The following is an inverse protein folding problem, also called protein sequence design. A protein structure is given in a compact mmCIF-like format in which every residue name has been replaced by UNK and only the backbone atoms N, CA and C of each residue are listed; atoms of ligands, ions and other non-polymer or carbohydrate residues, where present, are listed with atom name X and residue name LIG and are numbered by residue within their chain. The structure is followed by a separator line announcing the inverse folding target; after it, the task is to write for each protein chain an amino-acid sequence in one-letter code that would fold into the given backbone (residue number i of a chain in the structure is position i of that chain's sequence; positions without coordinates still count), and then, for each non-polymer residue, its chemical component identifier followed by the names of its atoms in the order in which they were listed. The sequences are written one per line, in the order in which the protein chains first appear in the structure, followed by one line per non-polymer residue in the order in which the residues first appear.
data_IF_960217225505
#
_entry.id   IF_960217225505
#
_cell.length_a   1.000
_cell.length_b   1.000
_cell.length_c   1.000
_cell.angle_alpha   90.00
_cell.angle_beta   90.00
_cell.angle_gamma   90.00
#
_symmetry.space_group_name_H-M   'P 1'
#
loop_
_entity.id
_entity.type
_entity.pdbx_description
1 polymer ?
#
# COMPACT_ATOMS: atom_id res chain seq x y z
N UNK A 1 36.33 -18.65 0.18
CA UNK A 1 35.95 -17.45 -0.27
C UNK A 1 36.39 -16.00 0.52
N UNK A 2 36.79 -15.52 -0.27
CA UNK A 2 37.61 -13.94 0.29
C UNK A 2 36.50 -12.97 0.35
N UNK A 3 36.73 -12.33 1.76
CA UNK A 3 35.86 -11.54 1.72
C UNK A 3 36.32 -9.61 0.82
N UNK A 4 35.09 -9.57 0.45
CA UNK A 4 35.51 -8.14 -0.45
C UNK A 4 35.56 -6.93 0.29
N UNK A 5 36.52 -6.25 0.02
CA UNK A 5 36.34 -5.06 0.55
C UNK A 5 35.73 -3.72 0.01
N UNK A 6 35.02 -2.88 1.16
CA UNK A 6 33.81 -2.15 0.96
C UNK A 6 34.33 -1.35 -0.30
N UNK A 7 36.39 -1.07 -0.23
CA UNK A 7 36.67 -0.04 -1.11
C UNK A 7 37.01 -0.73 -2.36
N UNK A 8 36.58 -1.95 -2.84
CA UNK A 8 36.67 -2.87 -4.16
C UNK A 8 35.32 -2.63 -4.40
N UNK A 9 34.54 -2.94 -3.11
CA UNK A 9 33.03 -2.38 -3.87
C UNK A 9 32.74 -1.48 -4.35
N UNK A 10 33.17 -0.30 -3.65
CA UNK A 10 32.98 1.27 -4.12
C UNK A 10 33.73 1.57 -5.16
N UNK A 11 34.35 0.59 -6.21
CA UNK A 11 35.36 0.53 -7.55
C UNK A 11 34.68 0.28 -8.44
N UNK A 12 33.95 -0.89 -8.27
CA UNK A 12 33.17 -1.74 -9.09
C UNK A 12 34.29 -2.78 -9.28
N UNK A 13 35.20 -2.95 -9.60
CA UNK A 13 36.70 -3.84 -9.55
C UNK A 13 36.11 -5.28 -9.53
N UNK A 14 35.15 -5.50 -8.58
CA UNK A 14 34.90 -7.24 -8.33
C UNK A 14 34.38 -7.98 -9.50
N UNK A 15 34.43 -7.04 -10.20
CA UNK A 15 33.33 -8.08 -11.28
C UNK A 15 34.13 -8.18 -12.74
N UNK A 16 35.31 -7.01 -12.65
CA UNK A 16 36.74 -7.33 -13.84
C UNK A 16 37.26 -8.52 -13.51
N UNK A 17 36.96 -9.76 -14.04
CA UNK A 17 37.83 -10.82 -13.59
C UNK A 17 39.05 -10.80 -14.18
N UNK A 18 40.43 -11.08 -13.05
CA UNK A 18 41.24 -11.03 -13.01
C UNK A 18 41.72 -12.19 -12.04
N UNK A 19 41.37 -13.24 -12.84
CA UNK A 19 41.61 -14.94 -11.94
C UNK A 19 42.98 -14.89 -12.16
N UNK A 20 43.90 -14.34 -11.03
CA UNK A 20 45.49 -14.44 -10.73
C UNK A 20 45.45 -15.68 -10.54
N UNK A 21 45.59 -16.76 -11.46
CA UNK A 21 46.32 -18.82 -11.56
C UNK A 21 47.67 -18.32 -11.07
N UNK A 22 48.14 -18.65 -9.69
CA UNK A 22 49.49 -19.20 -9.57
C UNK A 22 49.21 -20.48 -9.89
N UNK A 23 49.65 -21.18 -11.13
CA UNK A 23 50.84 -22.18 -11.41
C UNK A 23 51.57 -22.55 -12.61
N UNK A 24 52.88 -22.79 -12.81
CA UNK A 24 53.88 -23.27 -13.62
C UNK A 24 53.45 -24.55 -14.50
N UNK A 25 53.59 -24.23 -15.61
CA UNK A 25 53.19 -25.45 -16.49
C UNK A 25 52.82 -25.44 -17.99
N UNK A 26 53.41 -26.01 -19.11
CA UNK A 26 53.42 -25.77 -20.11
C UNK A 26 52.31 -26.30 -20.57
N UNK A 27 51.61 -25.06 -21.88
CA UNK A 27 50.27 -26.19 -22.34
C UNK A 27 49.51 -25.28 -23.65
N UNK A 28 49.27 -24.27 -24.88
CA UNK A 28 48.26 -24.97 -25.59
C UNK A 28 47.41 -23.28 -25.26
N UNK A 29 48.16 -21.97 -26.40
CA UNK A 29 46.65 -20.38 -26.49
C UNK A 29 46.36 -21.05 -27.04
N UNK A 30 44.98 -20.94 -26.84
CA UNK A 30 43.55 -20.72 -27.60
C UNK A 30 43.34 -19.54 -27.25
N UNK A 31 42.90 -18.64 -28.49
CA UNK A 31 42.99 -17.17 -28.24
C UNK A 31 41.28 -16.96 -28.54
N UNK A 32 40.60 -17.17 -27.48
CA UNK A 32 38.92 -16.66 -27.40
C UNK A 32 39.22 -14.91 -27.19
N UNK A 33 39.26 -13.85 -28.40
CA UNK A 33 38.99 -12.47 -28.26
C UNK A 33 37.68 -12.20 -27.35
N UNK A 34 37.79 -12.45 -26.13
CA UNK A 34 36.30 -11.44 -25.60
C UNK A 34 36.14 -10.32 -25.71
N UNK A 35 35.16 -9.85 -26.67
CA UNK A 35 34.76 -8.16 -27.08
C UNK A 35 35.01 -7.36 -25.98
N UNK A 36 36.14 -6.59 -25.53
CA UNK A 36 36.10 -5.47 -24.42
C UNK A 36 34.91 -4.78 -24.65
N UNK A 37 33.63 -4.73 -24.09
CA UNK A 37 32.82 -3.75 -23.68
C UNK A 37 32.91 -3.01 -22.59
N UNK A 38 33.86 -2.09 -23.04
CA UNK A 38 34.35 -0.98 -21.91
C UNK A 38 33.72 -0.27 -21.34
N UNK A 39 32.32 -0.40 -20.87
CA UNK A 39 31.88 0.08 -20.35
C UNK A 39 31.78 -0.60 -19.18
N UNK A 40 32.63 0.07 -18.10
CA UNK A 40 32.64 -0.13 -16.43
C UNK A 40 31.10 -0.22 -15.89
N UNK A 41 31.31 -1.01 -14.70
CA UNK A 41 29.49 -0.61 -13.87
C UNK A 41 29.45 0.55 -13.47
N UNK A 42 28.64 1.16 -13.93
CA UNK A 42 28.39 3.12 -13.24
C UNK A 42 27.04 2.70 -12.20
N UNK A 43 27.91 2.81 -10.99
CA UNK A 43 26.62 3.05 -9.96
C UNK A 43 25.56 3.86 -10.33
N UNK A 44 24.32 3.71 -9.92
CA UNK A 44 22.85 4.76 -10.20
C UNK A 44 23.44 5.43 -9.83
N UNK A 45 23.75 5.45 -8.82
CA UNK A 45 23.75 6.88 -7.72
C UNK A 45 24.68 8.09 -7.97
N UNK A 46 26.02 7.69 -8.64
CA UNK A 46 27.15 8.71 -9.32
C UNK A 46 27.12 8.76 -10.66
N UNK A 47 26.34 10.24 -11.51
CA UNK A 47 26.22 10.13 -12.51
C UNK A 47 26.86 12.06 -12.62
N UNK A 48 27.59 12.69 -12.63
CA UNK A 48 27.57 14.05 -12.51
C UNK A 48 28.00 14.39 -13.77
N UNK A 49 26.54 15.06 -14.52
CA UNK A 49 26.48 16.02 -15.62
C UNK A 49 24.81 16.19 -15.98
N UNK A 50 24.03 17.21 -15.82
CA UNK A 50 23.13 17.80 -16.31
C UNK A 50 22.17 16.57 -16.86
N UNK A 51 20.16 17.63 -17.27
CA UNK A 51 19.87 18.54 -17.30
C UNK A 51 18.84 18.83 -16.37
N UNK A 52 18.99 19.94 -15.45
CA UNK A 52 17.08 20.25 -14.51
C UNK A 52 15.96 19.76 -15.48
N UNK A 53 16.03 18.93 -15.73
CA UNK A 53 14.74 18.38 -15.71
C UNK A 53 14.41 18.15 -14.29
N UNK A 54 13.78 19.31 -14.19
CA UNK A 54 12.58 19.29 -12.71
C UNK A 54 11.38 18.24 -12.88
N UNK A 55 11.92 17.17 -12.44
CA UNK A 55 11.10 15.69 -11.89
C UNK A 55 9.99 16.56 -11.74
N UNK A 56 8.66 17.00 -12.44
CA UNK A 56 7.17 17.54 -11.86
C UNK A 56 6.94 16.14 -11.46
N UNK A 57 7.53 16.02 -9.83
CA UNK A 57 6.97 14.86 -9.34
C UNK A 57 5.35 14.68 -9.10
N UNK A 58 4.81 13.96 -10.34
CA UNK A 58 3.52 13.65 -10.04
C UNK A 58 3.16 12.98 -8.87
N UNK A 59 3.78 12.92 -7.64
CA UNK A 59 3.81 12.82 -6.01
C UNK A 59 2.52 13.67 -5.72
N UNK A 60 1.85 15.00 -6.27
CA UNK A 60 0.61 15.49 -5.74
C UNK A 60 -0.54 14.66 -5.84
N UNK A 61 -0.34 13.62 -6.63
CA UNK A 61 -1.87 12.68 -6.92
C UNK A 61 -2.54 11.65 -5.89
N UNK A 62 -1.22 11.17 -5.05
CA UNK A 62 -1.30 9.61 -4.27
C UNK A 62 -1.12 10.16 -3.10
N UNK A 63 -2.11 10.88 -2.27
CA UNK A 63 -2.50 11.24 -0.81
C UNK A 63 -3.19 10.85 -0.05
N UNK A 64 -3.01 10.55 1.05
CA UNK A 64 -3.61 10.10 2.30
C UNK A 64 -5.14 11.12 2.11
N UNK A 65 -6.58 10.58 2.12
CA UNK A 65 -7.77 11.87 2.17
C UNK A 65 -7.95 12.59 3.16
N UNK A 66 -7.49 12.18 4.11
CA UNK A 66 -7.00 13.00 5.47
C UNK A 66 -6.05 12.64 6.05
N UNK A 67 -5.39 13.49 6.96
CA UNK A 67 -4.66 13.50 7.96
C UNK A 67 -4.46 12.11 8.72
N UNK A 68 -3.38 11.26 8.53
CA UNK A 68 -2.94 10.26 9.34
C UNK A 68 -1.85 10.59 10.94
N UNK A 69 -1.63 11.39 10.43
CA UNK A 69 -0.76 12.33 11.83
C UNK A 69 -1.60 12.80 12.94
N UNK A 70 -3.07 13.48 12.95
CA UNK A 70 -3.80 14.27 13.91
C UNK A 70 -4.17 12.91 14.97
N UNK A 71 -3.96 13.49 16.28
CA UNK A 71 -4.08 12.51 17.71
C UNK A 71 -5.66 12.20 17.02
N UNK A 72 -6.43 12.16 16.87
CA UNK A 72 -7.72 11.07 16.78
C UNK A 72 -7.89 10.25 15.58
N UNK A 73 -6.90 10.61 14.81
CA UNK A 73 -7.04 9.71 13.64
C UNK A 73 -7.30 8.28 13.53
N UNK A 74 -8.45 7.99 13.26
CA UNK A 74 -8.78 6.09 12.79
C UNK A 74 -7.54 5.97 11.65
N UNK A 75 -6.73 5.97 11.58
CA UNK A 75 -5.56 4.97 10.36
C UNK A 75 -6.18 3.37 10.51
N UNK A 76 -6.41 3.26 9.03
CA UNK A 76 -6.74 1.19 8.92
C UNK A 76 -5.80 1.25 8.40
N UNK A 77 -5.20 -0.29 8.95
CA UNK A 77 -4.00 -1.14 8.45
C UNK A 77 -3.39 -1.14 7.31
N UNK A 78 -2.25 -1.11 7.20
CA UNK A 78 -1.77 -1.53 5.70
C UNK A 78 -1.53 -2.45 5.28
N UNK A 79 -1.65 -2.83 4.03
CA UNK A 79 -1.82 -4.11 3.51
C UNK A 79 -0.27 -4.66 3.59
N UNK A 80 0.43 -6.12 3.71
CA UNK A 80 0.98 -6.77 3.84
C UNK A 80 2.02 -6.77 2.42
N UNK A 81 3.22 -6.86 2.04
CA UNK A 81 3.73 -6.83 0.81
C UNK A 81 3.81 -8.02 -0.26
N UNK A 82 3.19 -9.25 0.69
CA UNK A 82 2.35 -10.49 0.20
C UNK A 82 1.25 -9.89 -0.41
N UNK A 83 0.12 -8.96 0.18
CA UNK A 83 -1.04 -9.00 -0.10
C UNK A 83 -0.88 -7.63 -1.16
N UNK A 84 0.07 -6.47 -1.39
CA UNK A 84 0.41 -6.15 -2.23
C UNK A 84 0.60 -6.85 -3.51
N UNK A 85 1.44 -7.47 -3.80
CA UNK A 85 1.91 -8.52 -4.23
C UNK A 85 0.77 -9.09 -5.34
N UNK A 86 -0.18 -9.70 -4.95
CA UNK A 86 -1.58 -9.91 -5.12
C UNK A 86 -2.63 -9.22 -5.91
N UNK A 87 -3.01 -8.08 -5.45
CA UNK A 87 -4.18 -6.92 -4.95
C UNK A 87 -3.79 -6.04 -5.57
N UNK A 88 -2.87 -5.47 -5.74
CA UNK A 88 -2.42 -4.44 -6.64
C UNK A 88 -1.26 -4.32 -7.78
N UNK A 89 -2.66 -4.64 -8.79
CA UNK A 89 -2.03 -5.08 -10.48
C UNK A 89 -1.64 -3.75 -10.95
N UNK A 90 -1.84 -2.53 -10.77
CA UNK A 90 -1.05 -1.75 -11.62
C UNK A 90 -0.14 -0.99 -10.77
N UNK A 91 0.65 -1.54 -9.78
CA UNK A 91 1.49 -0.57 -9.38
C UNK A 91 1.76 0.32 -8.45
N UNK A 92 0.20 0.79 -7.90
CA UNK A 92 0.31 1.82 -7.11
C UNK A 92 1.06 2.44 -5.59
N UNK A 93 1.44 3.56 -5.27
CA UNK A 93 2.20 3.65 -4.40
C UNK A 93 0.82 3.35 -3.27
N UNK A 94 1.44 2.54 -1.96
CA UNK A 94 0.86 2.62 -0.93
C UNK A 94 0.76 3.84 -0.31
N UNK A 95 -0.70 3.70 0.06
CA UNK A 95 -1.23 5.34 0.72
C UNK A 95 -2.06 5.17 2.12
N UNK A 96 -1.86 5.84 3.45
CA UNK A 96 -2.87 5.58 4.44
C UNK A 96 -4.38 5.81 4.00
N UNK A 97 -4.93 4.64 5.01
CA UNK A 97 -6.49 5.16 4.17
C UNK A 97 -6.89 5.31 6.20
N UNK A 98 -7.32 6.85 6.25
CA UNK A 98 -8.19 7.21 7.51
C UNK A 98 -9.40 7.25 7.33
N UNK A 99 -10.22 6.70 8.65
CA UNK A 99 -11.39 6.75 8.42
C UNK A 99 -12.34 8.22 8.66
N UNK A 100 -12.99 8.85 7.60
CA UNK A 100 -13.28 9.89 7.84
C UNK A 100 -13.49 10.67 9.49
N UNK A 101 -12.72 12.26 10.01
CA UNK A 101 -12.89 12.75 10.75
C UNK A 101 -14.19 12.52 11.51
N UNK A 102 -15.04 12.94 10.35
CA UNK A 102 -16.90 13.50 10.61
C UNK A 102 -17.47 12.28 11.71
N UNK A 103 -16.23 10.88 11.06
CA UNK A 103 -17.04 10.00 11.88
C UNK A 103 -16.59 9.19 12.75
N UNK A 104 -14.91 9.03 12.36
CA UNK A 104 -14.24 8.20 13.75
C UNK A 104 -14.40 9.38 14.92
N UNK A 105 -14.96 10.35 15.06
CA UNK A 105 -14.95 11.13 16.62
C UNK A 105 -16.66 10.81 17.14
N UNK A 106 -16.97 9.96 16.54
CA UNK A 106 -18.48 9.30 17.25
C UNK A 106 -18.26 8.04 17.23
N UNK A 107 -17.29 7.12 16.51
CA UNK A 107 -17.17 5.68 16.82
C UNK A 107 -16.97 5.83 18.47
N UNK A 108 -17.29 4.97 19.26
CA UNK A 108 -16.76 3.94 20.76
C UNK A 108 -15.67 2.77 20.14
N UNK A 109 -14.92 2.60 21.44
CA UNK A 109 -13.42 1.77 21.08
C UNK A 109 -13.61 0.77 20.50
N UNK A 110 -14.88 -0.20 20.80
CA UNK A 110 -15.00 -0.91 20.40
C UNK A 110 -15.80 -0.99 18.69
N UNK A 111 -16.31 -0.11 18.70
CA UNK A 111 -16.44 0.13 16.88
C UNK A 111 -15.52 0.55 16.27
N UNK A 112 -14.82 1.30 16.62
CA UNK A 112 -12.94 1.21 16.01
C UNK A 112 -12.28 0.20 15.80
N UNK A 113 -12.81 -0.76 16.81
CA UNK A 113 -12.35 -2.27 16.08
C UNK A 113 -13.14 -3.02 15.73
N UNK A 114 -14.20 -3.08 15.95
CA UNK A 114 -15.58 -3.67 14.28
C UNK A 114 -15.25 -2.60 13.14
N UNK A 115 -14.86 -1.29 12.90
CA UNK A 115 -14.41 -1.10 11.64
C UNK A 115 -13.08 -1.68 10.98
N UNK A 116 -11.89 -1.48 12.11
CA UNK A 116 -10.43 -2.27 11.53
C UNK A 116 -10.70 -3.61 11.02
N UNK A 117 -11.50 -4.50 11.82
CA UNK A 117 -12.07 -5.71 11.76
C UNK A 117 -12.85 -6.08 10.20
N UNK A 118 -13.80 -5.25 10.17
CA UNK A 118 -14.44 -5.25 8.92
C UNK A 118 -13.52 -5.36 7.81
N UNK A 119 -12.19 -3.86 7.74
CA UNK A 119 -11.52 -3.31 6.74
C UNK A 119 -10.88 -4.55 6.46
N UNK A 120 -10.41 -5.23 7.31
CA UNK A 120 -9.47 -6.26 7.01
C UNK A 120 -9.99 -7.39 6.25
N UNK A 121 -11.20 -7.60 7.12
CA UNK A 121 -11.75 -8.45 6.38
C UNK A 121 -12.43 -8.45 4.29
N UNK A 122 -12.69 -7.23 4.37
CA UNK A 122 -13.33 -6.72 2.98
C UNK A 122 -11.78 -6.78 1.99
N UNK A 123 -10.81 -6.30 2.39
CA UNK A 123 -9.61 -6.30 2.08
C UNK A 123 -8.98 -7.52 1.74
N UNK A 124 -9.49 -8.76 2.26
CA UNK A 124 -8.57 -9.93 2.35
C UNK A 124 -7.16 -9.49 2.96
N UNK A 125 -6.99 -9.14 4.11
CA UNK A 125 -5.92 -8.79 4.85
C UNK A 125 -5.83 -10.03 6.17
N UNK A 126 -6.62 -10.62 6.42
CA UNK A 126 -6.62 -11.57 7.03
C UNK A 126 -6.31 -12.99 6.42
N UNK A 127 -5.96 -13.92 7.36
CA UNK A 127 -5.18 -15.25 6.74
C UNK A 127 -6.36 -16.29 6.23
N UNK A 128 -7.78 -15.90 6.50
CA UNK A 128 -8.71 -16.42 5.74
C UNK A 128 -8.83 -16.34 4.51
N UNK A 129 -9.33 -17.19 3.65
CA UNK A 129 -9.12 -17.00 2.02
C UNK A 129 -10.74 -16.87 1.89
N UNK A 130 -10.96 -15.19 2.10
CA UNK A 130 -11.88 -14.68 2.08
C UNK A 130 -11.97 -12.91 2.21
N UNK A 131 -12.96 -12.61 1.38
CA UNK A 131 -13.04 -11.12 1.71
C UNK A 131 -14.75 -10.31 2.67
N UNK A 132 -15.21 -11.67 2.98
CA UNK A 132 -16.32 -11.92 3.55
C UNK A 132 -16.04 -11.41 5.33
N UNK A 133 -17.48 -10.84 5.86
CA UNK A 133 -17.11 -10.35 7.21
C UNK A 133 -18.76 -11.06 7.95
N UNK A 134 -18.36 -11.14 8.96
CA UNK A 134 -19.94 -11.68 9.89
C UNK A 134 -19.66 -10.46 11.13
N UNK A 135 -20.19 -9.63 11.51
CA UNK A 135 -20.44 -8.38 12.42
C UNK A 135 -21.37 -9.24 13.47
N UNK A 136 -21.36 -9.49 14.03
CA UNK A 136 -21.93 -10.75 15.32
C UNK A 136 -22.40 -9.83 16.46
N UNK A 137 -21.62 -8.81 16.87
CA UNK A 137 -21.97 -7.73 17.91
C UNK A 137 -23.40 -8.07 18.57
N UNK A 138 -23.29 -7.58 19.78
CA UNK A 138 -24.49 -7.99 20.62
C UNK A 138 -25.60 -6.52 19.96
N UNK A 139 -26.79 -6.34 20.26
CA UNK A 139 -27.80 -5.58 19.76
C UNK A 139 -27.63 -4.35 20.19
N UNK A 140 -27.75 -3.31 19.88
CA UNK A 140 -27.70 -2.04 20.68
C UNK A 140 -26.11 -1.51 20.66
N UNK A 141 -25.22 -1.97 20.04
CA UNK A 141 -23.86 -1.61 19.83
C UNK A 141 -23.59 -0.96 18.90
N UNK A 142 -24.60 -0.27 18.03
CA UNK A 142 -24.19 0.40 16.54
C UNK A 142 -23.48 0.02 15.28
N UNK A 143 -24.01 -1.35 15.50
CA UNK A 143 -23.66 -1.70 14.45
C UNK A 143 -23.69 -0.89 12.93
N UNK A 144 -24.40 -0.26 12.70
CA UNK A 144 -25.14 0.51 11.80
C UNK A 144 -23.88 1.59 11.35
N UNK A 145 -23.90 2.00 12.65
CA UNK A 145 -22.30 3.18 12.44
C UNK A 145 -20.45 2.50 11.67
N UNK A 146 -21.08 1.56 12.26
CA UNK A 146 -19.68 0.87 11.85
C UNK A 146 -19.68 0.79 10.51
N UNK A 147 -20.80 -0.02 9.70
CA UNK A 147 -20.83 -0.25 8.51
C UNK A 147 -20.98 0.99 7.70
N UNK A 148 -21.75 2.00 8.23
CA UNK A 148 -21.66 3.25 7.45
C UNK A 148 -20.03 3.65 7.12
N UNK A 149 -19.58 3.44 8.50
CA UNK A 149 -18.45 4.41 8.72
C UNK A 149 -17.60 3.39 7.36
N UNK A 150 -17.43 2.12 7.51
CA UNK A 150 -16.51 1.26 6.28
C UNK A 150 -17.03 1.91 5.10
N UNK A 151 -18.20 1.80 4.88
CA UNK A 151 -18.85 2.06 3.54
C UNK A 151 -18.07 3.49 2.64
N UNK A 152 -18.59 4.31 4.04
CA UNK A 152 -18.29 5.50 3.12
C UNK A 152 -16.83 5.31 2.92
N UNK A 153 -16.21 5.12 3.65
CA UNK A 153 -14.18 4.85 3.74
C UNK A 153 -14.02 4.21 2.13
N UNK A 154 -14.77 3.10 1.98
CA UNK A 154 -14.04 2.30 0.84
C UNK A 154 -14.77 3.08 -0.81
N UNK A 155 -15.58 3.84 -0.07
CA UNK A 155 -16.28 4.72 -1.46
C UNK A 155 -15.61 5.46 -1.93
N UNK A 156 -14.46 6.35 -0.72
CA UNK A 156 -13.83 7.64 -1.19
C UNK A 156 -12.60 7.16 -1.19
N UNK A 157 -12.15 6.46 -0.73
CA UNK A 157 -10.58 6.19 -0.35
C UNK A 157 -9.98 4.32 -0.41
N UNK A 158 -8.99 4.27 -0.59
CA UNK A 158 -8.20 2.79 -0.30
C UNK A 158 -7.14 2.82 -0.34
N UNK A 159 -6.63 1.57 0.40
CA UNK A 159 -4.82 1.49 0.11
C UNK A 159 -3.75 1.73 -1.11
N UNK A 160 -4.26 1.78 -2.11
CA UNK A 160 -3.92 1.91 -3.42
C UNK A 160 -3.99 2.75 -4.36
N UNK A 161 -2.90 3.89 -3.93
CA UNK A 161 -3.32 5.51 -4.77
C UNK A 161 -4.10 6.15 -3.95
N UNK A 162 -4.74 5.73 -3.15
CA UNK A 162 -5.75 6.84 -2.66
C UNK A 162 -6.87 6.40 -3.08
N UNK A 163 -7.55 5.70 -4.14
CA UNK A 163 -8.70 5.54 -5.32
C UNK A 163 -9.37 4.82 -4.03
N UNK A 164 -10.83 4.84 -4.28
CA UNK A 164 -12.02 4.57 -3.89
C UNK A 164 -12.04 2.87 -4.53
N UNK A 165 -12.25 2.09 -3.24
CA UNK A 165 -12.00 0.61 -3.09
C UNK A 165 -13.17 0.30 -4.14
N UNK A 166 -14.54 0.96 -4.14
CA UNK A 166 -15.94 0.34 -4.15
C UNK A 166 -16.27 1.64 -4.93
N UNK A 167 -17.84 1.02 -5.82
CA UNK A 167 -17.96 2.34 -6.35
C UNK A 167 -19.71 2.50 -6.29
N UNK A 168 -20.13 1.20 -5.66
CA UNK A 168 -21.33 1.18 -4.96
C UNK A 168 -21.67 -0.12 -3.92
N UNK A 169 -22.18 0.86 -3.19
CA UNK A 169 -22.99 -0.44 -2.23
C UNK A 169 -24.08 -0.72 -2.16
N UNK A 170 -24.58 -1.70 -2.29
CA UNK A 170 -26.11 -2.40 -1.60
C UNK A 170 -26.53 -2.71 -0.42
N UNK A 171 -27.32 -2.13 0.39
CA UNK A 171 -27.30 -2.17 2.00
C UNK A 171 -29.15 -3.75 1.61
N UNK A 172 -29.27 -4.70 2.04
CA UNK A 172 -30.07 -5.47 1.86
C UNK A 172 -31.04 -5.42 3.87
N UNK A 173 -32.01 -5.08 3.82
CA UNK A 173 -32.53 -5.16 4.83
C UNK A 173 -34.15 -5.11 4.61
N UNK A 174 -34.58 -5.73 6.00
CA UNK A 174 -36.20 -6.41 6.20
C UNK A 174 -36.59 -5.02 5.54
N UNK A 175 -38.21 -4.99 5.16
CA UNK A 175 -38.74 -3.46 4.49
C UNK A 175 -38.99 -2.97 5.55
N UNK A 176 -39.31 -3.44 6.73
CA UNK A 176 -39.40 -2.66 8.09
C UNK A 176 -38.25 -1.33 8.06
N UNK A 177 -37.10 -2.02 7.97
CA UNK A 177 -36.11 -1.08 8.83
C UNK A 177 -35.00 -0.65 7.24
N UNK A 178 -35.63 -0.54 5.99
CA UNK A 178 -35.25 0.57 5.00
C UNK A 178 -35.26 1.93 5.23
N UNK A 179 -36.37 2.46 6.08
CA UNK A 179 -36.11 3.80 6.05
C UNK A 179 -35.77 3.92 7.58
N UNK A 180 -35.43 3.29 8.57
CA UNK A 180 -34.21 3.66 9.59
C UNK A 180 -32.90 3.49 8.92
N UNK A 181 -32.21 2.82 8.12
CA UNK A 181 -31.08 2.63 7.62
C UNK A 181 -30.85 4.52 6.51
N UNK A 182 -32.01 4.78 5.90
CA UNK A 182 -32.31 5.82 5.19
C UNK A 182 -31.71 6.67 6.26
N UNK A 183 -32.21 6.58 7.69
CA UNK A 183 -32.00 7.68 8.51
C UNK A 183 -30.77 7.65 9.33
N UNK A 184 -30.30 6.79 9.43
CA UNK A 184 -29.01 6.33 9.65
C UNK A 184 -27.44 7.30 9.16
N UNK A 185 -28.35 6.60 7.56
CA UNK A 185 -26.88 7.89 6.88
C UNK A 185 -27.51 8.79 6.88
N UNK A 186 -28.34 9.44 6.96
CA UNK A 186 -28.38 11.26 6.77
C UNK A 186 -27.96 11.47 8.16
N UNK A 187 -28.45 10.87 9.19
CA UNK A 187 -28.29 11.08 10.61
C UNK A 187 -25.84 11.36 10.72
N UNK A 188 -25.42 10.23 10.40
CA UNK A 188 -24.19 10.32 10.53
C UNK A 188 -22.92 11.00 9.42
N UNK A 189 -23.71 10.97 7.94
CA UNK A 189 -22.95 11.75 7.27
C UNK A 189 -23.82 12.96 6.52
N UNK A 190 -24.85 13.76 7.20
CA UNK A 190 -25.53 14.92 6.43
C UNK A 190 -26.25 14.74 5.13
N UNK A 191 -27.07 15.36 4.78
CA UNK A 191 -27.41 15.48 3.20
C UNK A 191 -26.13 16.20 1.96
N UNK A 192 -25.45 17.04 2.94
CA UNK A 192 -24.75 17.43 1.97
C UNK A 192 -23.58 16.46 1.14
N UNK A 193 -22.66 15.34 2.59
CA UNK A 193 -22.43 14.79 2.29
C UNK A 193 -22.95 13.36 1.16
N UNK A 194 -23.63 13.03 0.84
CA UNK A 194 -24.44 12.39 0.76
C UNK A 194 -25.20 12.69 -1.42
N UNK A 195 -25.15 13.59 -2.03
CA UNK A 195 -25.44 14.27 -2.69
C UNK A 195 -24.50 13.99 -3.95
#
# INVERSE_FOLDING_TARGET
MGVVSEEEWQSGRCFQGQYVSSDTGAGGVVNYKAKSVNKGFQNPLKSNNTPTHSIKTKSSQYRSHFDATADDALVLPRPTQNHQLKYNTRGLPVVDVVVDPHLSLKLRPHQREGVIFLYECMMSMREYNGSGAILADEMGLGKSLQCISLIWTLLKQGPYGGLPVMRRVVVVTPGSLVKNWQKEFQKWLGHERLK
#
